data_IF_451829151093
#
_entry.id   IF_451829151093
#
_cell.length_a   1.000
_cell.length_b   1.000
_cell.length_c   1.000
_cell.angle_alpha   90.00
_cell.angle_beta   90.00
_cell.angle_gamma   90.00
#
_symmetry.space_group_name_H-M   'P 1'
#
loop_
_entity.id
_entity.type
_entity.pdbx_description
1 polymer ?
#
# COMPACT_ATOMS: atom_id res chain seq x y z
N UNK A 1 31.42 -13.09 -4.58
CA UNK A 1 31.32 -13.76 -3.43
C UNK A 1 31.82 -12.83 -2.61
N UNK A 2 31.11 -11.72 -1.98
CA UNK A 2 31.84 -10.75 -1.01
C UNK A 2 31.15 -10.35 0.07
N UNK A 3 29.73 -10.88 0.36
CA UNK A 3 29.20 -10.03 1.53
C UNK A 3 28.89 -11.26 2.84
N UNK A 4 28.95 -12.21 2.03
CA UNK A 4 28.40 -13.49 3.10
C UNK A 4 29.62 -13.80 4.08
N UNK A 5 30.79 -13.55 3.58
CA UNK A 5 32.13 -13.90 4.20
C UNK A 5 32.03 -12.34 5.74
N UNK A 6 31.82 -11.64 4.94
CA UNK A 6 32.21 -9.86 5.75
C UNK A 6 30.61 -10.36 7.06
N UNK A 7 29.77 -10.63 6.46
CA UNK A 7 28.59 -10.66 7.70
C UNK A 7 28.47 -12.50 8.29
N UNK A 8 28.93 -12.98 8.23
CA UNK A 8 29.43 -14.17 8.82
C UNK A 8 29.74 -14.15 10.72
N UNK A 9 30.99 -13.57 11.07
CA UNK A 9 31.14 -13.31 12.26
C UNK A 9 30.33 -12.76 13.40
N UNK A 10 29.23 -11.93 12.65
CA UNK A 10 28.63 -10.83 13.40
C UNK A 10 26.89 -11.81 13.22
N UNK A 11 26.52 -12.78 12.46
CA UNK A 11 25.96 -13.57 12.90
C UNK A 11 26.18 -14.67 14.17
N UNK A 12 27.50 -15.42 14.39
CA UNK A 12 27.68 -16.03 15.20
C UNK A 12 27.89 -15.28 16.47
N UNK A 13 27.93 -14.48 16.53
CA UNK A 13 27.77 -13.19 17.59
C UNK A 13 26.24 -13.23 18.13
N UNK A 14 25.56 -13.60 17.05
CA UNK A 14 23.82 -13.01 17.31
C UNK A 14 23.82 -11.21 17.29
N UNK A 15 24.06 -11.03 16.54
CA UNK A 15 24.42 -9.42 15.92
C UNK A 15 23.63 -9.59 14.81
N UNK A 16 23.41 -10.29 14.14
CA UNK A 16 22.73 -10.82 12.91
C UNK A 16 21.69 -11.72 12.81
N UNK A 17 20.53 -11.78 12.63
CA UNK A 17 19.70 -13.18 12.35
C UNK A 17 19.09 -12.61 11.40
N UNK A 18 19.53 -13.71 10.50
CA UNK A 18 19.14 -14.05 9.30
C UNK A 18 17.36 -14.03 9.36
N UNK A 19 16.77 -13.11 8.64
CA UNK A 19 15.25 -13.43 8.55
C UNK A 19 15.26 -14.44 7.16
N UNK A 20 14.39 -15.30 7.01
CA UNK A 20 14.17 -16.21 5.63
C UNK A 20 13.25 -15.93 5.29
N UNK A 21 12.93 -14.54 4.64
CA UNK A 21 12.05 -14.00 3.43
C UNK A 21 11.27 -15.12 2.61
N UNK A 22 11.19 -16.07 3.04
CA UNK A 22 10.29 -17.21 2.14
C UNK A 22 9.52 -17.52 3.08
N UNK A 23 8.50 -16.83 4.05
CA UNK A 23 6.98 -16.88 4.22
C UNK A 23 6.47 -17.93 2.90
N UNK A 24 6.61 -18.71 2.53
CA UNK A 24 5.45 -19.66 1.69
C UNK A 24 5.00 -20.45 3.18
N UNK A 25 3.76 -19.99 2.77
CA UNK A 25 2.02 -20.66 3.77
C UNK A 25 2.48 -22.10 4.54
N UNK A 26 2.22 -22.08 5.39
CA UNK A 26 1.81 -23.49 6.04
C UNK A 26 2.06 -23.29 7.43
N UNK A 27 0.91 -23.60 8.75
CA UNK A 27 0.93 -23.93 9.78
C UNK A 27 0.70 -22.94 11.17
N UNK A 28 -0.72 -23.49 11.19
CA UNK A 28 -1.35 -23.01 12.91
C UNK A 28 -0.69 -22.07 13.59
N UNK A 29 -1.36 -21.00 13.85
CA UNK A 29 -1.65 -20.37 15.02
C UNK A 29 -3.25 -19.86 15.06
N UNK A 30 -3.78 -19.63 15.39
CA UNK A 30 -5.07 -18.75 15.77
C UNK A 30 -5.05 -17.73 16.95
N UNK A 31 -3.84 -17.10 15.61
CA UNK A 31 -3.65 -15.09 16.12
C UNK A 31 -4.47 -14.55 14.98
N UNK A 32 -5.45 -13.93 16.03
CA UNK A 32 -6.43 -12.75 15.38
C UNK A 32 -5.44 -12.30 13.84
N UNK A 33 -6.38 -12.57 12.88
CA UNK A 33 -5.93 -11.76 11.61
C UNK A 33 -5.82 -10.53 11.95
N UNK A 34 -4.66 -9.96 12.33
CA UNK A 34 -4.82 -8.47 11.61
C UNK A 34 -5.12 -7.84 10.28
N UNK A 35 -6.04 -7.81 10.26
CA UNK A 35 -6.40 -6.47 8.97
C UNK A 35 -5.39 -6.35 8.17
N UNK A 36 -5.32 -6.60 7.27
CA UNK A 36 -3.70 -5.78 6.24
C UNK A 36 -4.20 -4.72 5.89
N UNK A 37 -3.72 -3.11 6.38
CA UNK A 37 -3.79 -2.01 6.27
C UNK A 37 -4.14 -2.11 4.57
N UNK A 38 -5.34 -1.21 4.20
CA UNK A 38 -6.09 -0.76 3.18
C UNK A 38 -5.25 0.43 2.38
N UNK A 39 -4.66 0.21 0.99
CA UNK A 39 -4.28 1.20 -0.31
C UNK A 39 -5.27 1.46 -0.52
N UNK A 40 -5.76 3.00 -0.94
CA UNK A 40 -6.24 3.39 -2.04
C UNK A 40 -5.74 3.72 -3.42
N UNK A 41 -5.94 3.52 -4.24
CA UNK A 41 -5.15 3.89 -5.87
C UNK A 41 -6.21 4.67 -6.51
N UNK A 42 -5.90 5.54 -7.34
CA UNK A 42 -6.73 6.49 -8.33
C UNK A 42 -5.87 7.01 -9.69
N UNK A 43 -6.22 6.52 -10.48
CA UNK A 43 -6.17 6.64 -11.84
C UNK A 43 -6.93 6.57 -13.28
N UNK A 44 -7.22 7.51 -13.89
CA UNK A 44 -8.31 7.32 -14.52
C UNK A 44 -7.99 6.21 -16.55
N UNK A 45 -6.36 5.96 -16.28
CA UNK A 45 -5.74 4.86 -17.43
C UNK A 45 -6.35 3.70 -16.80
N UNK A 46 -7.03 2.92 -17.74
CA UNK A 46 -7.25 1.87 -17.06
C UNK A 46 -6.01 0.41 -17.00
N UNK A 47 -5.30 0.74 -17.82
CA UNK A 47 -3.78 -0.10 -18.07
C UNK A 47 -3.20 0.12 -16.77
N UNK A 48 -3.09 1.28 -16.58
CA UNK A 48 -2.53 1.43 -15.03
C UNK A 48 -2.64 0.73 -13.95
N UNK A 49 -4.75 0.86 -13.34
CA UNK A 49 -5.10 -0.06 -12.92
C UNK A 49 -4.93 -0.81 -12.36
N UNK A 50 -5.06 -1.84 -14.09
CA UNK A 50 -4.86 -3.19 -14.47
C UNK A 50 -3.41 -3.42 -13.63
N UNK A 51 -2.39 -2.55 -14.05
CA UNK A 51 -0.98 -3.07 -13.36
C UNK A 51 -0.79 -2.94 -12.04
N UNK A 52 -1.73 -1.63 -11.17
CA UNK A 52 -1.25 -1.58 -10.01
C UNK A 52 -2.10 -2.77 -9.28
N UNK A 53 -3.05 -3.23 -9.72
CA UNK A 53 -4.17 -4.43 -9.44
C UNK A 53 -3.05 -5.73 -9.21
N UNK A 54 -2.44 -6.14 -10.23
CA UNK A 54 -1.62 -7.36 -9.89
C UNK A 54 -0.01 -6.98 -9.41
N UNK A 55 0.11 -6.22 -9.03
CA UNK A 55 1.26 -5.66 -7.62
C UNK A 55 0.70 -5.82 -6.90
N UNK A 56 -0.62 -4.82 -6.64
CA UNK A 56 -1.12 -5.64 -5.28
C UNK A 56 -1.39 -7.08 -4.71
N UNK A 57 -1.96 -7.69 -5.77
CA UNK A 57 -2.35 -9.38 -5.53
C UNK A 57 -1.15 -9.98 -5.51
N UNK A 58 -0.03 -9.56 -5.81
CA UNK A 58 1.75 -10.17 -5.95
C UNK A 58 2.18 -10.22 -4.81
N UNK A 59 1.64 -9.22 -4.07
CA UNK A 59 2.48 -8.99 -2.55
C UNK A 59 1.31 -8.73 -1.40
N UNK A 60 0.16 -9.40 -1.75
CA UNK A 60 -0.58 -9.56 -0.72
C UNK A 60 -1.20 -8.31 -0.28
N UNK A 61 -1.59 -6.89 -0.48
CA UNK A 61 -1.55 -6.04 -0.17
C UNK A 61 -3.27 -6.06 -0.39
N UNK A 62 -3.78 -5.11 0.52
CA UNK A 62 -5.08 -4.47 0.82
C UNK A 62 -5.44 -3.93 0.05
N UNK A 63 -5.96 -3.15 -1.33
CA UNK A 63 -5.88 -2.43 -2.57
C UNK A 63 -7.72 -2.50 -2.54
N UNK A 64 -7.82 -0.85 -3.00
CA UNK A 64 -8.86 0.01 -3.59
C UNK A 64 -8.35 0.51 -4.69
N UNK A 65 -8.99 -0.03 -5.96
CA UNK A 65 -8.47 0.72 -7.16
C UNK A 65 -9.77 1.56 -8.10
N UNK A 66 -9.45 2.70 -7.77
CA UNK A 66 -10.89 3.62 -8.78
C UNK A 66 -9.73 4.41 -9.78
N UNK A 67 -11.07 4.74 -10.91
CA UNK A 67 -10.60 5.14 -11.85
C UNK A 67 -11.58 6.71 -11.88
N UNK A 68 -12.26 6.92 -11.09
CA UNK A 68 -13.17 8.18 -10.81
C UNK A 68 -12.63 8.88 -9.59
N UNK A 69 -11.98 10.47 -9.99
CA UNK A 69 -11.99 10.74 -8.58
C UNK A 69 -13.11 11.33 -7.84
N UNK A 70 -14.15 11.41 -8.37
CA UNK A 70 -15.82 11.78 -7.68
C UNK A 70 -16.45 10.55 -6.59
N UNK A 71 -15.78 9.23 -7.60
CA UNK A 71 -16.16 8.03 -6.63
C UNK A 71 -14.95 7.79 -5.63
N UNK A 72 -13.87 8.06 -5.90
CA UNK A 72 -12.64 8.32 -4.75
C UNK A 72 -12.79 8.77 -3.38
N UNK A 73 -13.22 10.16 -4.00
CA UNK A 73 -13.74 11.32 -3.05
C UNK A 73 -14.87 10.71 -1.68
N UNK A 74 -16.17 10.19 -2.44
CA UNK A 74 -17.11 9.76 -1.95
C UNK A 74 -17.02 8.18 -0.90
N UNK A 75 -16.10 7.39 -1.95
CA UNK A 75 -15.94 6.01 -0.75
C UNK A 75 -14.81 6.60 0.09
N UNK A 76 -13.70 7.16 0.25
CA UNK A 76 -12.20 7.17 0.94
C UNK A 76 -12.79 7.19 2.40
N UNK A 77 -13.81 7.95 2.34
CA UNK A 77 -14.04 7.56 4.51
C UNK A 77 -14.78 6.43 4.62
N UNK A 78 -15.29 5.72 3.75
CA UNK A 78 -15.59 4.34 4.51
C UNK A 78 -14.72 3.32 4.14
N UNK A 79 -13.69 3.46 3.20
CA UNK A 79 -12.78 2.63 2.67
C UNK A 79 -11.43 2.61 3.91
N UNK A 80 -11.52 3.92 4.89
CA UNK A 80 -10.06 3.81 5.77
C UNK A 80 -9.02 3.87 5.16
N UNK A 81 -8.66 4.17 4.60
CA UNK A 81 -6.92 4.02 3.41
C UNK A 81 -6.38 4.31 4.10
N UNK A 82 -5.28 3.73 4.50
CA UNK A 82 -3.96 3.62 5.72
C UNK A 82 -2.80 4.38 4.36
N UNK A 83 -2.66 3.96 3.03
CA UNK A 83 -1.98 4.66 2.07
C UNK A 83 -3.21 5.32 1.04
N UNK A 84 -2.61 6.52 0.73
CA UNK A 84 -3.69 6.89 -1.00
C UNK A 84 -2.29 7.24 -1.93
N UNK A 85 -2.52 6.24 -2.77
CA UNK A 85 -1.82 6.68 -3.88
C UNK A 85 -2.89 7.64 -5.50
N UNK A 86 -2.30 8.20 -6.32
CA UNK A 86 -2.95 8.52 -6.72
C UNK A 86 -2.47 9.26 -8.09
N UNK A 87 -2.79 9.79 -9.24
CA UNK A 87 -2.36 10.48 -10.57
C UNK A 87 -2.95 11.51 -10.42
N UNK A 88 -1.77 12.90 -10.67
CA UNK A 88 -2.03 14.06 -10.61
C UNK A 88 -3.04 14.57 -11.66
N UNK A 89 -3.33 14.44 -12.84
CA UNK A 89 -3.75 14.52 -13.87
C UNK A 89 -5.10 13.47 -13.51
N UNK A 90 -6.12 13.62 -13.61
CA UNK A 90 -7.61 13.40 -13.64
C UNK A 90 -8.54 14.50 -14.10
N UNK A 91 -9.58 13.54 -14.59
CA UNK A 91 -10.77 14.32 -15.28
C UNK A 91 -11.82 14.79 -13.72
N UNK A 92 -12.38 15.96 -14.75
CA UNK A 92 -12.98 16.42 -13.43
C UNK A 92 -12.85 17.24 -12.13
N UNK A 93 -11.85 16.27 -11.74
CA UNK A 93 -10.98 17.38 -10.61
C UNK A 93 -9.64 16.65 -10.48
N UNK A 94 -8.69 17.11 -10.11
CA UNK A 94 -7.15 16.71 -10.18
C UNK A 94 -6.70 16.25 -8.93
N UNK A 95 -5.49 15.60 -8.97
CA UNK A 95 -5.37 14.80 -7.71
C UNK A 95 -4.70 15.90 -6.73
N UNK A 96 -4.64 17.25 -7.19
CA UNK A 96 -4.27 17.74 -6.12
C UNK A 96 -5.32 18.85 -5.70
N UNK A 97 -6.66 18.69 -6.04
CA UNK A 97 -8.01 18.81 -5.69
C UNK A 97 -8.29 17.88 -4.48
N UNK A 98 -8.28 16.89 -5.27
CA UNK A 98 -8.58 15.43 -4.16
C UNK A 98 -8.00 15.47 -3.03
N UNK A 99 -6.36 15.75 -3.03
CA UNK A 99 -5.69 15.74 -1.99
C UNK A 99 -5.95 16.92 -0.93
N UNK A 100 -6.48 18.06 -1.18
CA UNK A 100 -6.96 19.13 -0.60
C UNK A 100 -8.25 18.67 0.22
N UNK A 101 -9.39 18.33 -0.37
CA UNK A 101 -10.85 17.73 -0.20
C UNK A 101 -10.18 16.47 0.92
N UNK A 102 -9.58 15.54 0.49
CA UNK A 102 -9.04 14.42 1.61
C UNK A 102 -8.58 15.35 3.44
N UNK A 103 -7.61 16.46 2.84
CA UNK A 103 -6.73 17.29 4.05
C UNK A 103 -7.84 17.62 4.86
N UNK A 104 -8.59 18.46 4.55
CA UNK A 104 -9.86 19.12 5.34
C UNK A 104 -10.95 17.88 5.65
N UNK A 105 -11.12 16.50 5.22
CA UNK A 105 -11.85 15.62 5.99
C UNK A 105 -10.89 15.09 7.41
N UNK A 106 -11.65 14.69 8.63
CA UNK A 106 -11.25 14.89 9.64
C UNK A 106 -10.36 13.33 9.67
N UNK A 107 -11.39 12.63 9.00
CA UNK A 107 -10.62 10.81 8.59
C UNK A 107 -9.36 10.80 8.48
N UNK A 108 -9.26 11.36 7.46
CA UNK A 108 -8.39 11.41 6.21
C UNK A 108 -6.94 12.12 6.35
N UNK A 109 -7.22 13.40 6.82
CA UNK A 109 -6.48 14.49 7.15
C UNK A 109 -4.86 14.19 7.52
N UNK A 110 -4.17 13.18 8.16
CA UNK A 110 -3.45 12.31 8.57
C UNK A 110 -2.83 10.95 7.84
N UNK A 111 -4.06 10.78 6.75
CA UNK A 111 -3.62 9.26 5.65
C UNK A 111 -2.36 10.01 4.86
N UNK A 112 -1.33 9.12 4.65
CA UNK A 112 0.05 9.44 3.93
C UNK A 112 -0.81 9.56 2.50
N UNK A 113 -0.32 10.34 1.43
CA UNK A 113 -0.97 10.51 0.04
C UNK A 113 0.32 10.71 -0.59
N UNK A 114 0.30 10.18 -1.90
CA UNK A 114 1.69 9.99 -2.52
C UNK A 114 0.77 10.18 -4.30
N UNK A 115 1.35 11.43 -4.90
CA UNK A 115 0.91 11.61 -6.05
C UNK A 115 1.82 11.48 -7.01
#
# INVERSE_FOLDING_TARGET
MTIARNLYPYAQRGWLRLVDNLRTSGGDSQGKLIPSPRILFIDDDPSIREKVGIICENYNYSCSILGDPLEALGQSVALKPALILGAIALPKLDGYQLCHLWRQTKTLRHTPIIM
#
